data_IF_970328791601
#
_entry.id   IF_970328791601
#
_cell.length_a   1.000
_cell.length_b   1.000
_cell.length_c   1.000
_cell.angle_alpha   90.00
_cell.angle_beta   90.00
_cell.angle_gamma   90.00
#
_symmetry.space_group_name_H-M   'P 1'
#
loop_
_entity.id
_entity.type
_entity.pdbx_description
1 polymer ?
#
# COMPACT_ATOMS: atom_id res chain seq x y z
N UNK A 1 22.21 7.70 44.99
CA UNK A 1 22.72 8.22 43.88
C UNK A 1 22.94 7.24 42.72
N UNK A 2 22.48 7.94 41.64
CA UNK A 2 21.51 7.16 40.57
C UNK A 2 23.19 6.76 39.57
N UNK A 3 23.61 5.65 39.52
CA UNK A 3 24.59 5.76 38.53
C UNK A 3 24.48 4.89 37.26
N UNK A 4 24.23 6.24 36.34
CA UNK A 4 24.38 5.93 35.02
C UNK A 4 25.52 5.10 34.23
N UNK A 5 25.22 3.57 33.63
CA UNK A 5 26.00 3.10 32.86
C UNK A 5 25.85 2.84 31.35
N UNK A 6 26.87 4.09 30.87
CA UNK A 6 26.79 4.15 29.02
C UNK A 6 27.55 3.14 28.62
N UNK A 7 27.19 1.82 28.02
CA UNK A 7 27.66 0.98 26.96
C UNK A 7 28.46 1.78 25.61
N UNK A 8 29.72 1.78 25.76
CA UNK A 8 29.97 2.42 24.74
C UNK A 8 30.39 1.31 23.73
N UNK A 9 30.39 1.31 22.85
CA UNK A 9 30.69 0.23 21.10
C UNK A 9 31.84 0.80 20.89
N UNK A 10 32.71 -0.63 20.89
CA UNK A 10 33.92 -0.10 20.23
C UNK A 10 35.40 -0.43 20.75
N UNK A 11 35.81 -0.40 22.32
CA UNK A 11 37.06 -1.04 23.27
C UNK A 11 36.72 -1.83 24.28
N UNK A 12 35.64 -2.50 24.41
CA UNK A 12 35.59 -4.02 25.70
C UNK A 12 35.34 -3.29 27.09
N UNK A 13 35.63 -1.58 27.20
CA UNK A 13 35.83 -1.10 28.72
C UNK A 13 34.40 -0.84 29.36
N UNK A 14 33.98 -0.98 30.38
CA UNK A 14 32.46 -0.70 31.38
C UNK A 14 32.92 0.60 32.45
N UNK A 15 32.48 2.15 31.94
CA UNK A 15 32.44 2.98 32.64
C UNK A 15 31.61 3.26 33.59
N UNK A 16 32.02 2.97 34.98
CA UNK A 16 31.02 3.72 36.32
C UNK A 16 31.83 5.53 36.56
N UNK A 17 30.82 6.23 37.21
CA UNK A 17 31.39 7.17 37.36
C UNK A 17 32.89 8.25 37.27
N UNK A 18 32.81 7.97 35.47
CA UNK A 18 34.21 8.32 35.28
C UNK A 18 35.41 7.95 35.18
N UNK A 19 35.30 6.81 35.65
CA UNK A 19 36.68 5.77 36.72
C UNK A 19 36.97 4.84 35.49
N UNK A 20 38.21 4.93 34.70
CA UNK A 20 38.58 3.93 33.95
C UNK A 20 38.88 2.08 34.91
N UNK A 21 37.70 1.45 34.68
CA UNK A 21 38.11 -0.06 35.95
C UNK A 21 39.21 -0.79 34.83
N UNK A 22 39.98 -1.48 35.55
CA UNK A 22 41.28 -2.54 34.41
C UNK A 22 40.18 -3.38 35.72
N UNK A 23 39.80 -4.68 34.31
CA UNK A 23 39.45 -6.28 34.10
C UNK A 23 40.07 -6.73 35.76
N UNK A 24 40.77 -6.33 36.28
CA UNK A 24 41.50 -6.85 37.43
C UNK A 24 40.52 -7.20 38.69
N UNK A 25 39.61 -5.79 38.66
CA UNK A 25 38.65 -5.56 40.17
C UNK A 25 37.13 -6.02 40.00
N UNK A 26 36.86 -6.80 38.87
CA UNK A 26 35.34 -6.51 38.78
C UNK A 26 34.82 -8.16 38.65
N UNK A 27 35.86 -9.24 39.35
CA UNK A 27 35.70 -10.40 39.57
C UNK A 27 35.28 -10.63 40.92
N UNK A 28 35.47 -10.28 42.21
CA UNK A 28 35.66 -10.31 43.35
C UNK A 28 34.36 -9.37 43.96
N UNK A 29 33.30 -8.68 43.34
CA UNK A 29 31.92 -8.42 43.98
C UNK A 29 30.25 -9.37 43.62
N UNK A 30 30.13 -10.08 44.48
CA UNK A 30 28.91 -10.73 44.38
C UNK A 30 27.65 -9.94 43.50
N UNK A 31 27.44 -9.12 43.48
CA UNK A 31 26.29 -8.48 43.28
C UNK A 31 26.84 -8.08 41.63
N UNK A 32 28.03 -7.50 41.35
CA UNK A 32 28.24 -7.48 40.29
C UNK A 32 28.62 -8.89 39.38
N UNK A 33 28.77 -9.83 39.65
CA UNK A 33 28.60 -11.57 39.22
C UNK A 33 27.42 -11.53 38.83
N UNK A 34 26.30 -11.21 39.40
CA UNK A 34 25.14 -11.13 39.33
C UNK A 34 24.04 -10.52 38.22
N UNK A 35 24.58 -9.31 38.21
CA UNK A 35 24.59 -8.46 36.97
C UNK A 35 24.79 -8.83 35.67
N UNK A 36 26.26 -9.25 35.69
CA UNK A 36 27.01 -9.80 34.36
C UNK A 36 26.57 -10.87 33.88
N UNK A 37 26.28 -11.97 34.71
CA UNK A 37 25.23 -13.14 34.66
C UNK A 37 23.96 -13.21 34.14
N UNK A 38 23.31 -12.02 34.33
CA UNK A 38 21.93 -11.42 33.70
C UNK A 38 21.77 -11.26 32.67
N UNK A 39 22.91 -10.22 32.56
CA UNK A 39 23.80 -9.88 31.26
C UNK A 39 23.77 -10.64 30.06
N UNK A 40 24.41 -12.00 30.81
CA UNK A 40 25.15 -12.84 29.20
C UNK A 40 24.11 -13.39 29.25
N UNK A 41 22.71 -13.84 29.86
CA UNK A 41 21.66 -14.89 29.26
C UNK A 41 20.86 -14.52 28.10
N UNK A 42 20.89 -12.92 27.64
CA UNK A 42 20.50 -12.48 26.89
C UNK A 42 21.05 -12.80 25.16
N UNK A 43 20.74 -14.41 25.06
CA UNK A 43 21.35 -15.10 23.70
C UNK A 43 20.50 -14.14 22.47
N UNK A 44 20.38 -13.27 22.37
CA UNK A 44 20.20 -12.18 21.14
C UNK A 44 20.70 -12.72 20.33
N UNK A 45 20.09 -13.25 19.02
CA UNK A 45 20.74 -13.38 18.20
C UNK A 45 21.55 -12.79 17.00
N UNK A 46 22.58 -12.76 16.82
CA UNK A 46 23.73 -11.81 16.09
C UNK A 46 23.00 -11.65 14.89
N UNK A 47 23.08 -10.03 14.48
CA UNK A 47 22.33 -9.57 12.89
C UNK A 47 23.11 -9.83 11.31
N UNK A 48 24.42 -10.55 11.83
CA UNK A 48 24.93 -11.66 10.69
C UNK A 48 24.40 -12.59 10.32
N UNK A 49 23.81 -13.15 11.25
CA UNK A 49 22.60 -14.93 11.54
C UNK A 49 21.64 -14.96 11.37
N UNK A 50 20.84 -13.33 11.09
CA UNK A 50 18.95 -13.39 11.22
C UNK A 50 19.00 -13.81 9.51
N UNK A 51 18.05 -14.32 9.03
CA UNK A 51 17.25 -14.63 7.70
C UNK A 51 16.12 -13.76 7.89
N UNK A 52 16.03 -13.60 6.49
CA UNK A 52 15.25 -12.69 5.69
C UNK A 52 13.84 -13.40 4.62
N UNK A 53 12.76 -13.86 4.73
CA UNK A 53 11.94 -14.46 3.50
C UNK A 53 11.37 -13.55 3.04
N UNK A 54 10.92 -14.15 1.94
CA UNK A 54 10.64 -12.48 0.99
C UNK A 54 9.62 -13.35 -0.27
N UNK A 55 8.17 -13.13 0.38
CA UNK A 55 7.25 -14.16 -0.50
C UNK A 55 6.58 -13.60 -1.57
N UNK A 56 7.69 -12.93 -2.49
CA UNK A 56 7.57 -13.22 -3.95
C UNK A 56 9.03 -12.46 -4.69
N UNK A 57 8.85 -12.59 -5.79
CA UNK A 57 10.81 -11.60 -6.11
C UNK A 57 9.78 -10.32 -6.38
N UNK A 58 10.99 -9.71 -5.81
CA UNK A 58 10.98 -7.96 -5.94
C UNK A 58 12.05 -7.09 -6.54
N UNK A 59 11.82 -6.32 -7.53
CA UNK A 59 13.01 -5.61 -7.56
C UNK A 59 13.87 -5.86 -7.31
N UNK A 60 15.85 -5.44 -7.96
CA UNK A 60 16.90 -5.83 -7.83
C UNK A 60 17.92 -4.95 -6.53
N UNK A 61 16.93 -3.42 -6.80
CA UNK A 61 17.13 -2.77 -5.82
C UNK A 61 16.58 -3.08 -4.41
N UNK A 62 15.77 -3.89 -3.94
CA UNK A 62 15.84 -3.92 -2.83
C UNK A 62 16.48 -4.82 -1.86
N UNK A 63 16.51 -5.96 -3.03
CA UNK A 63 17.82 -7.68 -2.86
C UNK A 63 18.59 -6.81 -2.68
N UNK A 64 19.37 -6.34 -3.65
CA UNK A 64 20.94 -5.60 -3.24
C UNK A 64 21.10 -4.84 -2.14
N UNK A 65 20.14 -4.39 -1.77
CA UNK A 65 20.57 -3.89 0.17
C UNK A 65 20.48 -4.94 1.17
N UNK A 66 19.54 -5.91 0.61
CA UNK A 66 19.45 -6.97 2.09
C UNK A 66 21.02 -7.68 1.92
N UNK A 67 21.54 -7.79 0.64
CA UNK A 67 22.78 -8.72 0.63
C UNK A 67 23.85 -7.84 0.97
N UNK A 68 23.61 -6.35 0.54
CA UNK A 68 25.36 -5.86 0.60
C UNK A 68 25.32 -5.51 2.79
N UNK A 69 23.60 -5.70 3.48
CA UNK A 69 23.75 -5.60 4.53
C UNK A 69 23.93 -7.17 5.75
N UNK A 70 24.57 -8.17 4.77
CA UNK A 70 24.93 -9.65 5.42
C UNK A 70 24.01 -10.31 5.34
N UNK A 71 22.74 -9.83 4.90
CA UNK A 71 21.61 -10.80 5.64
C UNK A 71 21.36 -12.33 4.49
N UNK A 72 20.99 -13.12 5.11
CA UNK A 72 21.01 -14.87 4.83
C UNK A 72 19.21 -14.13 4.30
N UNK A 73 19.52 -14.05 2.36
CA UNK A 73 17.46 -14.03 2.36
C UNK A 73 17.23 -15.07 1.78
N UNK A 74 16.14 -15.76 1.82
CA UNK A 74 15.21 -17.06 0.92
C UNK A 74 14.25 -15.76 0.28
N UNK A 75 13.63 -16.76 -1.07
CA UNK A 75 13.00 -15.59 -2.19
C UNK A 75 12.02 -16.73 -2.54
N UNK A 76 10.55 -16.71 -2.74
CA UNK A 76 9.82 -17.40 -2.92
C UNK A 76 9.47 -16.64 -4.16
N UNK A 77 9.90 -18.03 -5.58
CA UNK A 77 10.16 -17.90 -6.63
C UNK A 77 8.86 -18.06 -7.55
N UNK A 78 8.31 -19.17 -7.04
CA UNK A 78 6.99 -19.78 -7.85
C UNK A 78 5.89 -18.81 -8.01
N UNK A 79 5.09 -18.75 -9.40
CA UNK A 79 4.17 -18.46 -10.01
C UNK A 79 2.70 -18.31 -9.07
N UNK A 80 2.55 -19.28 -8.57
CA UNK A 80 1.40 -19.18 -7.46
C UNK A 80 1.67 -18.59 -6.11
N UNK A 81 0.53 -18.15 -5.72
CA UNK A 81 0.62 -17.67 -3.89
C UNK A 81 0.75 -18.51 -2.88
N UNK A 82 2.10 -18.35 -1.93
CA UNK A 82 2.06 -19.33 -1.29
C UNK A 82 0.65 -19.70 -0.44
N UNK A 83 0.00 -20.59 0.09
CA UNK A 83 -0.85 -21.07 0.97
C UNK A 83 -0.06 -20.43 2.42
N UNK A 84 -1.01 -19.81 3.57
CA UNK A 84 -0.93 -19.45 4.81
C UNK A 84 -0.42 -20.63 5.22
N UNK A 85 -0.66 -21.49 5.85
CA UNK A 85 -0.09 -22.71 6.07
C UNK A 85 1.10 -23.01 6.23
N UNK A 86 1.37 -23.30 4.63
CA UNK A 86 2.96 -23.64 4.16
C UNK A 86 4.13 -22.35 4.74
N UNK A 87 3.67 -21.06 4.37
CA UNK A 87 4.34 -19.87 4.73
C UNK A 87 4.48 -19.51 6.24
N UNK A 88 3.60 -19.71 7.14
CA UNK A 88 3.65 -19.64 8.25
C UNK A 88 4.76 -20.92 8.85
N UNK A 89 4.68 -22.33 7.98
CA UNK A 89 5.40 -23.37 8.50
C UNK A 89 7.12 -22.78 8.28
N UNK A 90 7.01 -22.00 6.93
CA UNK A 90 8.77 -22.11 6.59
C UNK A 90 9.16 -20.54 7.07
N UNK A 91 8.41 -19.89 7.92
CA UNK A 91 8.52 -18.58 8.39
C UNK A 91 9.38 -19.26 9.84
N UNK A 92 9.21 -20.02 10.31
CA UNK A 92 9.31 -20.63 11.54
C UNK A 92 10.91 -20.59 11.94
N UNK A 93 11.62 -20.90 10.88
CA UNK A 93 13.22 -20.68 10.09
C UNK A 93 13.83 -19.13 10.18
N UNK A 94 12.97 -18.23 9.82
CA UNK A 94 13.21 -16.48 9.81
C UNK A 94 12.81 -15.71 10.60
N UNK A 95 13.70 -14.60 10.91
CA UNK A 95 13.73 -13.19 11.61
C UNK A 95 12.80 -12.24 11.34
N UNK A 96 12.52 -12.30 9.92
CA UNK A 96 11.63 -10.88 9.69
C UNK A 96 11.23 -11.53 8.08
N UNK A 97 9.81 -10.92 8.00
CA UNK A 97 9.32 -11.11 6.29
C UNK A 97 9.08 -10.15 5.88
N UNK A 98 9.54 -10.27 4.41
CA UNK A 98 9.41 -9.03 3.02
C UNK A 98 8.16 -9.48 2.54
N UNK A 99 6.96 -8.98 2.88
CA UNK A 99 5.50 -9.33 1.98
C UNK A 99 5.37 -8.12 0.82
N UNK A 100 5.54 -9.23 -0.33
CA UNK A 100 4.89 -8.76 -1.40
C UNK A 100 3.86 -9.78 -2.12
N UNK A 101 2.53 -9.12 -2.27
CA UNK A 101 1.19 -9.81 -2.82
C UNK A 101 0.33 -10.01 -1.55
N UNK A 102 -0.59 -10.43 -1.71
CA UNK A 102 -1.86 -10.65 -1.03
C UNK A 102 -1.57 -11.56 0.31
N UNK A 103 -1.17 -11.28 0.89
CA UNK A 103 -1.10 -12.24 2.52
C UNK A 103 -1.29 -11.89 3.75
N UNK A 104 -2.58 -12.18 3.76
CA UNK A 104 -3.61 -12.38 5.21
C UNK A 104 -2.45 -12.16 6.35
N UNK A 105 -2.01 -11.08 7.19
CA UNK A 105 -1.30 -10.89 8.03
C UNK A 105 -2.37 -10.23 9.32
N UNK A 106 -3.64 -11.27 9.81
CA UNK A 106 -4.23 -11.64 11.21
C UNK A 106 -3.46 -11.83 11.86
N UNK A 107 -4.33 -12.13 13.47
CA UNK A 107 -3.96 -12.22 14.62
C UNK A 107 -3.40 -13.79 14.67
N UNK A 108 -3.71 -14.83 13.72
CA UNK A 108 -3.48 -15.64 13.91
C UNK A 108 -1.87 -16.19 13.51
N UNK A 109 -2.11 -15.58 12.07
CA UNK A 109 -0.30 -15.43 11.53
C UNK A 109 0.36 -15.09 11.97
N UNK A 110 0.30 -13.84 13.07
CA UNK A 110 1.40 -13.37 13.86
C UNK A 110 1.45 -14.29 14.83
N UNK A 111 0.37 -14.58 15.73
CA UNK A 111 0.46 -15.79 16.97
C UNK A 111 1.38 -17.17 16.57
N UNK A 112 1.02 -17.37 15.15
CA UNK A 112 2.14 -18.72 15.09
C UNK A 112 3.41 -17.75 14.32
N UNK A 113 3.47 -16.79 14.20
CA UNK A 113 4.70 -15.88 13.96
C UNK A 113 5.62 -15.39 14.55
N UNK A 114 5.28 -15.74 15.74
CA UNK A 114 5.35 -14.22 17.40
C UNK A 114 6.82 -14.01 17.36
N UNK A 115 7.74 -14.73 16.94
CA UNK A 115 9.19 -14.64 17.11
C UNK A 115 9.86 -13.56 15.84
N UNK A 116 8.71 -13.64 14.85
CA UNK A 116 9.37 -12.23 13.59
C UNK A 116 9.43 -10.75 14.30
N UNK A 117 10.58 -10.26 13.77
CA UNK A 117 10.95 -9.40 14.28
C UNK A 117 10.52 -7.51 13.80
N UNK A 118 10.04 -8.39 12.50
CA UNK A 118 9.20 -7.33 11.46
C UNK A 118 8.06 -8.08 10.41
N UNK A 119 7.11 -7.59 9.62
CA UNK A 119 6.50 -8.06 8.45
C UNK A 119 6.51 -6.33 7.32
N UNK A 120 7.45 -6.76 6.75
CA UNK A 120 7.80 -5.36 6.13
C UNK A 120 6.80 -5.67 4.58
N UNK A 121 5.99 -4.71 4.21
CA UNK A 121 5.20 -4.72 3.35
C UNK A 121 5.50 -3.78 1.88
N UNK A 122 5.49 -4.43 1.14
CA UNK A 122 5.85 -3.78 -0.15
C UNK A 122 4.80 -3.16 -0.75
N UNK A 123 3.85 -2.62 -0.30
CA UNK A 123 2.64 -1.60 -0.32
C UNK A 123 2.44 -0.63 0.47
N UNK A 124 1.49 0.18 0.04
CA UNK A 124 1.00 1.32 1.13
C UNK A 124 0.05 0.85 1.64
N UNK A 125 -1.04 0.63 1.26
CA UNK A 125 -2.54 0.13 2.25
C UNK A 125 -2.09 -1.59 3.02
N UNK A 126 -2.43 -1.45 4.27
CA UNK A 126 -2.45 -2.55 5.19
C UNK A 126 -3.55 -3.17 5.80
N UNK A 127 -4.57 -3.25 4.48
CA UNK A 127 -5.91 -3.39 4.94
C UNK A 127 -6.03 -5.09 5.57
N UNK A 128 -4.74 -5.70 4.98
CA UNK A 128 -4.53 -7.00 5.08
C UNK A 128 -4.14 -7.24 6.41
N UNK A 129 -3.93 -6.54 7.33
CA UNK A 129 -2.75 -6.17 8.86
C UNK A 129 -4.19 -6.21 9.68
N UNK A 130 -3.62 -7.27 10.73
CA UNK A 130 -4.32 -6.74 12.01
C UNK A 130 -3.20 -5.87 13.26
N UNK A 131 -3.37 -4.91 12.70
CA UNK A 131 -2.34 -3.63 13.31
C UNK A 131 -2.15 -4.20 15.35
N UNK A 132 -3.24 -3.82 15.31
CA UNK A 132 -3.95 -4.53 17.06
C UNK A 132 -3.12 -5.85 17.43
N UNK A 133 -3.11 -6.48 16.79
CA UNK A 133 -2.53 -7.82 17.45
C UNK A 133 -1.05 -7.72 17.20
N UNK A 134 -0.39 -7.04 15.45
CA UNK A 134 1.15 -7.16 15.82
C UNK A 134 1.60 -6.25 16.81
N UNK A 135 0.66 -5.01 17.87
CA UNK A 135 1.05 -4.68 18.49
C UNK A 135 1.10 -5.34 19.92
N UNK A 136 -0.20 -5.55 20.55
CA UNK A 136 0.01 -6.13 21.48
C UNK A 136 0.97 -7.59 21.46
N UNK A 137 1.56 -7.85 20.37
CA UNK A 137 2.65 -9.19 20.18
C UNK A 137 4.04 -8.71 20.30
N UNK A 138 4.14 -7.08 19.69
CA UNK A 138 5.32 -7.08 19.88
C UNK A 138 6.35 -6.95 18.26
N UNK A 139 5.09 -7.42 17.36
CA UNK A 139 6.07 -7.40 16.02
C UNK A 139 5.71 -6.30 15.31
N UNK A 140 6.95 -5.57 14.89
CA UNK A 140 6.66 -4.44 13.81
C UNK A 140 6.24 -4.40 12.94
N UNK A 141 5.78 -3.61 11.80
CA UNK A 141 4.94 -3.40 10.95
C UNK A 141 5.00 -2.44 10.18
N UNK A 142 5.94 -2.15 8.78
CA UNK A 142 6.64 -1.16 7.98
C UNK A 142 5.71 -1.30 6.57
N UNK A 143 5.90 -0.28 6.08
CA UNK A 143 4.82 -0.02 4.42
C UNK A 143 5.86 0.88 3.87
N UNK A 144 5.28 1.68 2.57
CA UNK A 144 5.95 2.19 1.64
C UNK A 144 5.35 3.35 1.03
N UNK A 145 4.73 4.40 1.83
CA UNK A 145 4.11 5.70 1.55
C UNK A 145 4.83 6.68 0.51
N UNK A 146 4.01 7.02 0.04
CA UNK A 146 4.45 8.71 -0.97
C UNK A 146 5.57 7.74 -2.09
N UNK A 147 5.94 6.79 -2.11
CA UNK A 147 6.58 6.36 -3.49
C UNK A 147 5.92 6.19 -4.60
N UNK A 148 4.68 5.30 -4.09
CA UNK A 148 3.91 4.91 -5.50
C UNK A 148 2.62 6.36 -5.81
N UNK A 149 2.59 7.50 -5.36
CA UNK A 149 1.29 8.08 -4.94
C UNK A 149 1.44 8.70 -6.82
N UNK A 150 2.62 9.24 -7.08
CA UNK A 150 2.30 9.66 -8.80
C UNK A 150 1.54 8.30 -9.48
N UNK A 151 2.17 6.97 -9.62
CA UNK A 151 1.79 6.44 -10.48
C UNK A 151 0.63 5.55 -10.29
N UNK A 152 0.34 5.82 -9.33
CA UNK A 152 -1.45 5.75 -8.88
C UNK A 152 -2.62 6.05 -9.35
N UNK A 153 -1.62 7.22 -9.18
CA UNK A 153 -2.77 8.54 -9.77
C UNK A 153 -2.56 9.16 -11.23
N UNK A 154 -1.38 8.23 -12.51
CA UNK A 154 -0.92 7.88 -13.80
C UNK A 154 -2.24 7.37 -13.67
N UNK A 155 -2.64 5.96 -13.56
CA UNK A 155 -3.31 4.66 -13.87
C UNK A 155 -4.65 5.47 -13.49
N UNK A 156 -4.93 6.06 -12.29
CA UNK A 156 -6.25 6.85 -12.30
C UNK A 156 -6.66 7.53 -13.68
N UNK A 157 -5.23 8.62 -13.96
CA UNK A 157 -5.66 9.29 -15.37
C UNK A 157 -5.86 8.72 -16.40
N UNK A 158 -5.42 7.03 -16.87
CA UNK A 158 -5.40 6.06 -17.73
C UNK A 158 -6.78 5.71 -17.36
N UNK A 159 -7.13 4.95 -16.90
CA UNK A 159 -8.60 4.77 -16.40
C UNK A 159 -9.33 5.79 -16.87
N UNK A 160 -9.49 7.02 -16.16
CA UNK A 160 -10.63 7.92 -16.94
C UNK A 160 -10.80 8.06 -18.31
N UNK A 161 -9.76 8.38 -18.86
CA UNK A 161 -9.45 8.44 -20.38
C UNK A 161 -10.16 7.37 -21.22
N UNK A 162 -9.54 5.91 -20.89
CA UNK A 162 -9.46 4.73 -21.60
C UNK A 162 -11.19 4.86 -21.13
N UNK A 163 -11.95 5.16 -20.22
CA UNK A 163 -13.69 4.60 -20.26
C UNK A 163 -14.13 6.06 -20.83
N UNK A 164 -13.53 7.39 -20.46
CA UNK A 164 -14.22 8.25 -21.20
C UNK A 164 -14.11 7.90 -23.06
N UNK A 165 -12.94 7.54 -23.60
CA UNK A 165 -12.93 7.26 -25.16
C UNK A 165 -13.29 6.12 -25.31
N UNK A 166 -13.67 4.90 -24.75
CA UNK A 166 -13.91 3.46 -24.93
C UNK A 166 -13.24 2.58 -25.22
N UNK A 167 -11.63 3.32 -25.39
CA UNK A 167 -10.27 2.87 -25.96
C UNK A 167 -10.54 1.07 -25.67
N UNK A 168 -10.51 0.59 -24.68
CA UNK A 168 -10.20 -0.84 -24.09
C UNK A 168 -11.66 -1.49 -24.91
N UNK A 169 -13.20 -1.32 -24.93
CA UNK A 169 -13.42 -1.76 -26.03
C UNK A 169 -13.62 -1.60 -27.32
N UNK A 170 -12.79 -0.58 -28.21
CA UNK A 170 -12.61 -0.33 -29.14
C UNK A 170 -11.08 -1.40 -29.67
N UNK A 171 -10.53 -1.65 -28.68
CA UNK A 171 -8.94 -2.50 -29.35
C UNK A 171 -9.32 -3.42 -29.46
N UNK A 172 -10.61 -4.27 -28.41
CA UNK A 172 -11.17 -5.32 -28.64
C UNK A 172 -11.84 -5.43 -30.05
N UNK A 173 -12.58 -4.77 -30.29
CA UNK A 173 -12.95 -4.24 -32.06
C UNK A 173 -12.12 -5.32 -32.91
N UNK A 174 -10.74 -4.08 -33.07
CA UNK A 174 -10.11 -4.33 -33.47
C UNK A 174 -9.20 -5.72 -33.71
N UNK A 175 -9.05 -5.97 -32.78
CA UNK A 175 -8.90 -7.51 -32.40
C UNK A 175 -9.80 -8.60 -33.18
N UNK A 176 -11.36 -8.01 -33.15
CA UNK A 176 -12.36 -9.05 -33.58
C UNK A 176 -12.53 -8.83 -35.04
N UNK A 177 -11.84 -7.80 -36.02
CA UNK A 177 -12.08 -7.77 -36.91
C UNK A 177 -13.23 -6.88 -37.39
N UNK A 178 -13.51 -6.01 -36.19
CA UNK A 178 -14.66 -4.87 -36.76
C UNK A 178 -14.37 -3.89 -36.81
N UNK A 179 -12.89 -3.46 -37.40
CA UNK A 179 -12.53 -2.32 -37.71
C UNK A 179 -12.77 -1.87 -39.31
N UNK A 180 -13.87 -1.84 -39.29
CA UNK A 180 -14.46 -1.61 -41.06
C UNK A 180 -14.88 -0.27 -41.43
N UNK A 181 -16.38 0.51 -41.97
CA UNK A 181 -16.10 1.92 -42.49
C UNK A 181 -15.89 3.20 -40.88
N UNK A 182 -15.35 4.18 -41.55
CA UNK A 182 -15.46 5.22 -40.52
C UNK A 182 -17.30 5.76 -40.36
N UNK A 183 -17.76 5.52 -39.47
CA UNK A 183 -18.84 6.57 -39.11
C UNK A 183 -18.64 7.50 -37.95
N UNK A 184 -18.72 8.95 -38.77
CA UNK A 184 -18.62 10.04 -37.35
C UNK A 184 -19.50 9.86 -36.10
N UNK A 185 -20.71 9.33 -36.20
CA UNK A 185 -21.68 9.20 -34.78
C UNK A 185 -21.59 7.91 -34.24
N UNK A 186 -20.59 6.87 -34.76
CA UNK A 186 -20.50 5.38 -34.26
C UNK A 186 -19.71 5.88 -32.92
N UNK A 187 -19.76 4.71 -31.61
CA UNK A 187 -18.38 4.77 -30.61
C UNK A 187 -18.01 5.87 -29.96
N UNK A 188 -18.85 7.53 -30.06
CA UNK A 188 -18.74 8.55 -29.76
C UNK A 188 -18.24 8.38 -27.87
N UNK A 189 -17.20 8.86 -27.53
CA UNK A 189 -16.66 9.23 -26.21
C UNK A 189 -17.48 10.68 -25.74
N UNK A 190 -16.65 10.73 -24.33
CA UNK A 190 -16.77 12.19 -23.70
C UNK A 190 -15.80 13.05 -23.79
N UNK A 191 -15.94 14.43 -23.80
CA UNK A 191 -14.68 14.78 -23.53
C UNK A 191 -14.70 15.49 -21.85
N UNK A 192 -13.08 16.01 -21.67
CA UNK A 192 -13.32 15.75 -20.11
C UNK A 192 -12.45 17.19 -19.88
N UNK A 193 -12.48 18.10 -20.67
CA UNK A 193 -11.75 19.60 -20.93
C UNK A 193 -12.52 20.60 -19.61
N UNK A 194 -12.24 20.93 -19.15
CA UNK A 194 -12.95 22.11 -17.53
C UNK A 194 -14.11 21.51 -17.25
N UNK A 195 -14.49 20.28 -17.23
CA UNK A 195 -15.45 19.83 -16.26
C UNK A 195 -14.87 19.19 -14.63
N UNK A 196 -15.51 18.78 -13.91
CA UNK A 196 -15.50 18.79 -12.64
C UNK A 196 -15.03 17.47 -12.34
N UNK A 197 -13.49 17.38 -11.33
CA UNK A 197 -13.79 16.13 -11.21
C UNK A 197 -13.90 15.99 -9.19
N UNK A 198 -14.73 15.32 -9.07
CA UNK A 198 -14.83 14.88 -7.44
C UNK A 198 -13.68 13.75 -6.82
N UNK A 199 -13.01 14.01 -6.22
CA UNK A 199 -12.02 12.90 -5.24
C UNK A 199 -12.75 12.87 -3.93
N UNK A 200 -12.54 11.80 -3.95
CA UNK A 200 -12.99 10.82 -2.73
C UNK A 200 -12.39 9.96 -1.93
N UNK A 201 -11.31 10.83 -0.67
CA UNK A 201 -9.98 10.47 -0.50
C UNK A 201 -8.73 11.52 -1.31
N UNK A 202 -8.93 12.91 -0.79
CA UNK A 202 -7.79 13.52 -1.38
C UNK A 202 -6.60 13.67 -0.73
N UNK A 203 -5.89 12.58 -0.58
CA UNK A 203 -4.81 12.37 0.38
C UNK A 203 -3.51 12.44 -0.98
N UNK A 204 -2.20 11.77 -0.33
CA UNK A 204 -1.24 11.59 -1.64
C UNK A 204 -1.43 11.19 -2.97
N UNK A 205 -2.39 10.23 -3.52
CA UNK A 205 -2.75 10.18 -4.61
C UNK A 205 -3.65 10.86 -5.05
N UNK A 206 -4.67 11.32 -4.17
CA UNK A 206 -5.80 12.12 -5.19
C UNK A 206 -5.12 13.99 -5.25
N UNK A 207 -4.09 13.82 -4.60
CA UNK A 207 -3.60 15.19 -4.71
C UNK A 207 -2.89 15.03 -6.50
N UNK A 208 -2.38 14.20 -6.29
CA UNK A 208 -1.42 13.81 -7.80
C UNK A 208 -1.89 13.67 -8.81
N UNK A 209 -3.55 13.14 -8.69
CA UNK A 209 -4.41 12.91 -9.77
C UNK A 209 -4.98 14.54 -10.10
N UNK A 210 -5.50 15.25 -9.05
CA UNK A 210 -5.72 16.40 -9.12
C UNK A 210 -4.84 17.45 -9.63
N UNK A 211 -3.62 17.50 -9.78
CA UNK A 211 -2.13 18.61 -10.42
C UNK A 211 -2.53 17.95 -11.86
N UNK A 212 -2.36 16.43 -11.95
CA UNK A 212 -2.81 16.32 -13.50
C UNK A 212 -4.23 16.64 -14.57
N UNK A 213 -5.36 16.55 -13.65
CA UNK A 213 -6.30 17.29 -13.59
C UNK A 213 -6.54 18.61 -14.33
N UNK A 214 -6.16 19.34 -13.09
CA UNK A 214 -5.90 21.03 -13.54
C UNK A 214 -4.62 21.15 -14.62
N UNK A 215 -3.61 20.84 -14.50
CA UNK A 215 -2.63 20.99 -15.60
C UNK A 215 -2.79 20.15 -17.11
N UNK A 216 -3.40 19.92 -17.32
CA UNK A 216 -3.76 18.92 -18.69
C UNK A 216 -5.76 18.90 -18.89
N UNK A 217 -5.91 19.43 -18.32
CA UNK A 217 -7.50 19.44 -18.60
C UNK A 217 -8.37 20.47 -17.85
N UNK A 218 -7.58 21.49 -16.99
CA UNK A 218 -8.20 22.59 -16.89
C UNK A 218 -9.41 22.43 -15.76
N UNK A 219 -9.46 21.15 -15.37
CA UNK A 219 -10.97 20.33 -14.47
C UNK A 219 -11.01 20.87 -12.99
N UNK A 220 -12.26 21.42 -12.90
CA UNK A 220 -12.38 21.99 -11.62
C UNK A 220 -12.39 21.05 -10.17
N UNK A 221 -11.98 20.88 -9.19
CA UNK A 221 -11.13 20.58 -7.89
C UNK A 221 -12.53 20.74 -6.86
N UNK A 222 -13.48 19.42 -6.97
CA UNK A 222 -14.34 19.10 -5.45
C UNK A 222 -13.97 18.26 -4.89
N UNK A 223 -14.03 17.75 -3.67
CA UNK A 223 -13.53 16.73 -3.04
C UNK A 223 -14.05 16.38 -1.69
N UNK A 224 -14.20 15.25 -0.92
CA UNK A 224 -14.32 14.86 0.27
C UNK A 224 -13.53 13.97 0.81
N UNK A 225 -13.45 14.79 1.93
CA UNK A 225 -12.21 13.89 3.31
C UNK A 225 -12.89 14.07 4.49
N UNK A 226 -12.29 13.21 5.66
CA UNK A 226 -12.73 13.59 6.84
C UNK A 226 -12.45 15.16 7.33
N UNK A 227 -11.00 15.54 7.04
CA UNK A 227 -10.28 16.85 7.07
C UNK A 227 -10.37 17.46 5.58
N UNK A 228 -10.21 19.06 5.74
CA UNK A 228 -9.57 19.65 4.63
C UNK A 228 -7.82 19.47 4.44
N UNK A 229 -7.95 19.83 2.73
CA UNK A 229 -6.10 19.41 2.49
C UNK A 229 -6.13 20.83 1.98
N UNK A 230 -5.47 21.79 2.91
CA UNK A 230 -5.47 23.38 2.71
C UNK A 230 -4.38 23.61 1.35
N UNK A 231 -3.51 22.41 1.46
CA UNK A 231 -2.61 22.52 0.25
C UNK A 231 -3.32 22.44 -1.06
N UNK A 232 -3.72 21.23 -1.36
CA UNK A 232 -4.31 21.28 -2.58
C UNK A 232 -5.69 22.13 -2.36
N UNK A 233 -6.13 22.91 -1.56
CA UNK A 233 -7.23 24.13 -1.71
C UNK A 233 -6.13 25.52 -2.02
N UNK A 234 -5.13 25.79 -1.72
CA UNK A 234 -4.25 26.65 -2.47
C UNK A 234 -4.04 25.91 -3.72
N UNK A 235 -3.36 24.93 -4.28
CA UNK A 235 -2.81 24.54 -5.17
C UNK A 235 -3.59 24.50 -6.39
N UNK A 236 -4.42 24.29 -6.11
CA UNK A 236 -5.70 23.65 -7.56
C UNK A 236 -7.52 24.83 -7.48
N UNK A 237 -6.89 25.19 -6.27
CA UNK A 237 -8.74 25.80 -5.55
C UNK A 237 -9.75 25.27 -5.73
N UNK A 238 -9.38 23.60 -5.19
CA UNK A 238 -9.69 22.50 -4.61
C UNK A 238 -10.79 22.68 -3.79
N UNK A 239 -12.15 22.67 -3.69
CA UNK A 239 -13.66 22.83 -2.54
C UNK A 239 -14.00 21.62 -2.26
N UNK A 240 -13.80 21.99 -0.95
CA UNK A 240 -14.72 20.93 0.34
C UNK A 240 -15.60 20.61 0.04
N UNK A 241 -16.87 19.74 -0.03
CA UNK A 241 -18.11 19.46 -0.26
C UNK A 241 -18.15 17.91 0.41
N UNK A 242 -19.78 17.70 0.94
CA UNK A 242 -20.13 17.02 1.62
C UNK A 242 -20.31 16.10 0.37
N UNK A 243 -19.99 14.16 0.60
CA UNK A 243 -19.98 13.12 -0.36
C UNK A 243 -21.69 13.30 -1.26
N UNK A 244 -22.97 13.70 -1.14
CA UNK A 244 -23.66 13.90 -1.73
C UNK A 244 -23.77 15.44 -2.53
N UNK A 245 -22.97 15.87 -2.40
CA UNK A 245 -22.82 17.34 -2.91
C UNK A 245 -21.85 17.16 -3.84
N UNK A 246 -20.36 16.21 -4.26
CA UNK A 246 -19.67 15.59 -5.09
C UNK A 246 -20.04 14.52 -6.07
N UNK A 247 -21.08 13.88 -5.60
CA UNK A 247 -21.72 12.74 -5.75
C UNK A 247 -22.60 13.41 -7.25
N UNK A 248 -23.28 14.64 -7.03
CA UNK A 248 -23.89 15.62 -8.24
C UNK A 248 -23.96 16.51 -8.93
N UNK A 249 -22.49 16.89 -8.20
CA UNK A 249 -21.57 18.09 -9.12
C UNK A 249 -20.68 17.10 -10.01
N UNK A 250 -20.09 16.11 -9.73
CA UNK A 250 -19.00 15.74 -10.61
C UNK A 250 -19.27 14.95 -11.73
N UNK A 251 -18.17 15.33 -12.77
CA UNK A 251 -18.11 14.57 -14.16
C UNK A 251 -17.32 13.71 -14.17
N UNK A 252 -16.40 13.34 -12.72
CA UNK A 252 -15.73 12.17 -12.59
C UNK A 252 -15.90 12.11 -11.27
N UNK A 253 -15.95 11.03 -10.60
CA UNK A 253 -15.86 10.62 -9.66
C UNK A 253 -14.89 9.45 -9.23
N UNK A 254 -13.44 10.14 -8.82
CA UNK A 254 -12.30 9.03 -8.64
C UNK A 254 -11.90 8.80 -7.15
N UNK A 255 -11.55 7.85 -6.98
CA UNK A 255 -11.79 7.33 -5.53
C UNK A 255 -10.59 6.57 -5.01
N UNK A 256 -9.57 7.53 -3.76
CA UNK A 256 -8.60 7.06 -3.24
C UNK A 256 -8.32 6.93 -1.65
N UNK A 257 -9.59 6.51 -1.49
CA UNK A 257 -9.72 6.61 0.57
C UNK A 257 -9.00 5.15 0.78
N UNK A 258 -8.50 4.48 2.09
CA UNK A 258 -8.57 3.26 2.21
C UNK A 258 -9.41 2.63 2.46
N UNK A 259 -9.50 0.84 2.52
CA UNK A 259 -10.59 0.42 2.71
C UNK A 259 -10.53 0.18 4.08
N UNK A 260 -11.38 0.42 4.91
CA UNK A 260 -12.12 1.01 6.07
C UNK A 260 -13.71 0.58 6.45
N UNK A 261 -14.36 -0.01 7.97
CA UNK A 261 -15.45 -0.17 7.85
C UNK A 261 -16.63 0.52 7.24
N UNK A 262 -16.20 2.54 7.89
CA UNK A 262 -16.61 3.54 6.75
C UNK A 262 -16.67 3.41 5.42
N UNK A 263 -15.80 3.24 4.49
CA UNK A 263 -15.70 2.92 3.01
C UNK A 263 -15.90 1.51 2.67
N UNK A 264 -16.01 0.64 3.23
CA UNK A 264 -16.50 -0.56 2.44
C UNK A 264 -17.95 -0.07 2.08
N UNK A 265 -18.19 -0.77 0.63
CA UNK A 265 -19.70 -0.45 0.07
C UNK A 265 -19.74 1.21 0.11
N UNK A 266 -19.23 1.89 0.38
CA UNK A 266 -19.50 3.50 -0.01
C UNK A 266 -20.29 4.08 -1.06
N UNK A 267 -19.67 3.33 -2.26
CA UNK A 267 -20.75 3.41 -3.66
C UNK A 267 -21.25 1.94 -3.97
N UNK A 268 -22.57 2.33 -3.58
CA UNK A 268 -23.64 0.72 -3.71
C UNK A 268 -24.93 1.97 -4.68
N UNK A 269 -25.96 1.43 -4.47
CA UNK A 269 -27.09 1.83 -5.38
C UNK A 269 -27.40 2.79 -5.33
N UNK A 270 -27.27 3.49 -3.83
CA UNK A 270 -27.78 4.77 -3.76
C UNK A 270 -27.22 5.76 -3.96
N UNK A 271 -25.84 5.23 -3.52
CA UNK A 271 -24.21 6.33 -3.97
C UNK A 271 -24.63 6.65 -5.91
N UNK A 272 -24.38 5.71 -6.43
CA UNK A 272 -24.81 5.65 -7.87
C UNK A 272 -25.63 6.18 -8.83
N UNK A 273 -26.80 5.97 -8.28
CA UNK A 273 -28.32 6.79 -7.86
C UNK A 273 -27.96 8.42 -7.84
N UNK A 274 -27.46 8.86 -7.46
CA UNK A 274 -27.07 10.51 -7.14
C UNK A 274 -25.99 11.10 -8.45
N UNK A 275 -25.39 10.13 -8.95
CA UNK A 275 -23.93 10.79 -9.84
C UNK A 275 -24.86 11.34 -10.91
N UNK A 276 -24.18 12.19 -11.72
CA UNK A 276 -24.80 12.67 -13.32
C UNK A 276 -24.91 10.91 -13.96
N UNK A 277 -25.90 11.02 -15.06
CA UNK A 277 -25.87 9.94 -16.50
C UNK A 277 -24.53 10.24 -17.18
N UNK A 278 -23.90 11.19 -17.31
CA UNK A 278 -22.54 11.22 -17.90
C UNK A 278 -21.11 11.11 -17.34
N UNK A 279 -21.47 10.63 -15.94
CA UNK A 279 -20.14 10.70 -15.00
C UNK A 279 -19.42 9.69 -15.24
N UNK A 280 -18.63 9.30 -14.81
CA UNK A 280 -17.58 8.41 -14.88
C UNK A 280 -16.85 8.25 -13.58
N UNK A 281 -17.43 6.86 -13.41
CA UNK A 281 -16.22 6.48 -12.22
C UNK A 281 -15.19 5.63 -11.85
N UNK A 282 -14.67 5.87 -11.15
CA UNK A 282 -12.90 5.21 -11.07
C UNK A 282 -12.29 5.06 -9.69
N UNK A 283 -11.90 3.67 -9.61
CA UNK A 283 -11.21 3.47 -8.55
C UNK A 283 -10.25 2.73 -8.50
N UNK A 284 -9.00 3.46 -8.00
CA UNK A 284 -7.78 2.82 -7.83
C UNK A 284 -7.27 2.56 -6.22
N UNK A 285 -8.75 2.32 -5.64
CA UNK A 285 -7.97 2.12 -4.13
C UNK A 285 -8.66 0.60 -3.72
N UNK A 286 -9.33 0.26 -3.21
CA UNK A 286 -10.09 -0.97 -2.91
C UNK A 286 -11.01 -1.62 -3.67
N UNK A 287 -11.50 -2.30 -4.37
CA UNK A 287 -12.43 -3.30 -5.01
C UNK A 287 -13.73 -3.44 -3.80
N UNK A 288 -13.02 -3.43 -2.62
CA UNK A 288 -14.33 -3.22 -1.93
C UNK A 288 -14.79 -2.05 -1.66
N UNK A 289 -14.59 -1.01 -1.90
CA UNK A 289 -14.84 0.19 -1.74
C UNK A 289 -16.48 0.64 -2.34
N UNK A 290 -16.91 -0.09 -3.62
CA UNK A 290 -18.01 -0.48 -4.53
C UNK A 290 -18.50 -1.86 -4.54
N UNK A 291 -19.78 -1.64 -4.36
CA UNK A 291 -20.51 -3.03 -4.53
C UNK A 291 -20.56 -3.36 -6.44
N UNK A 292 -20.18 -4.28 -6.17
CA UNK A 292 -19.39 -4.56 -8.00
C UNK A 292 -21.06 -5.14 -8.40
N UNK A 293 -22.29 -5.09 -7.78
CA UNK A 293 -23.56 -5.64 -8.52
C UNK A 293 -24.12 -4.35 -8.93
N UNK A 294 -24.14 -3.23 -7.87
CA UNK A 294 -24.59 -2.02 -7.94
C UNK A 294 -23.96 -1.42 -8.88
N UNK A 295 -22.74 -1.93 -9.17
CA UNK A 295 -21.91 -0.71 -10.08
C UNK A 295 -22.12 -1.44 -11.94
N UNK A 296 -22.70 -2.72 -11.76
CA UNK A 296 -23.25 -3.36 -13.18
C UNK A 296 -24.44 -3.01 -13.22
N UNK A 297 -25.46 -2.59 -12.47
CA UNK A 297 -26.73 -2.34 -12.54
C UNK A 297 -26.98 -0.94 -13.54
N UNK A 298 -25.81 0.15 -12.29
CA UNK A 298 -25.98 1.54 -12.88
C UNK A 298 -24.96 1.49 -14.34
N UNK A 299 -24.31 0.56 -14.52
CA UNK A 299 -23.66 0.95 -16.40
C UNK A 299 -24.77 0.23 -17.19
N UNK A 300 -25.67 -0.67 -17.10
CA UNK A 300 -26.96 -1.55 -17.48
C UNK A 300 -28.04 -0.43 -18.43
N UNK A 301 -27.94 0.28 -16.83
CA UNK A 301 -29.37 0.85 -16.82
C UNK A 301 -28.84 2.64 -17.43
N UNK A 302 -27.86 2.89 -17.71
CA UNK A 302 -27.27 4.04 -17.98
C UNK A 302 -27.21 5.21 -17.14
N UNK A 303 -27.33 4.69 -15.75
CA UNK A 303 -27.38 6.00 -14.35
C UNK A 303 -25.75 6.60 -14.07
N UNK A 304 -24.94 6.06 -14.91
CA UNK A 304 -23.47 6.52 -14.92
C UNK A 304 -23.08 6.45 -16.40
N UNK A 305 -22.55 6.71 -16.83
CA UNK A 305 -21.94 6.74 -18.30
C UNK A 305 -20.81 5.61 -18.45
N UNK A 306 -19.58 5.38 -17.43
CA UNK A 306 -18.81 4.11 -17.32
C UNK A 306 -18.15 4.51 -16.33
N UNK A 307 -16.91 3.05 -16.39
CA UNK A 307 -16.15 3.13 -14.79
C UNK A 307 -14.76 2.67 -15.26
N UNK A 308 -14.12 2.85 -14.75
CA UNK A 308 -12.55 2.21 -14.58
C UNK A 308 -11.82 2.24 -13.59
N UNK A 309 -11.62 0.51 -13.12
CA UNK A 309 -11.14 -0.24 -12.01
C UNK A 309 -9.86 -0.37 -12.55
N UNK A 310 -8.45 -0.03 -11.61
CA UNK A 310 -7.09 -0.87 -11.13
C UNK A 310 -7.39 -2.28 -10.10
N UNK A 311 -8.70 -2.26 -9.48
CA UNK A 311 -8.94 -2.97 -8.31
C UNK A 311 -10.59 -3.53 -8.06
N UNK A 312 -10.50 -4.35 -7.88
CA UNK A 312 -11.61 -5.90 -8.23
C UNK A 312 -11.87 -6.34 -7.25
N UNK A 313 -13.70 -6.80 -6.68
CA UNK A 313 -14.18 -7.62 -5.63
C UNK A 313 -15.00 -8.93 -5.81
N UNK A 314 -14.26 -10.20 -6.49
CA UNK A 314 -12.91 -10.53 -5.48
C UNK A 314 -11.93 -9.80 -6.73
N UNK A 315 -10.42 -10.14 -6.02
CA UNK A 315 -9.37 -9.92 -6.95
C UNK A 315 -8.39 -11.26 -6.38
N UNK A 316 -8.08 -11.89 -7.49
CA UNK A 316 -8.80 -11.61 -9.02
C UNK A 316 -9.95 -11.95 -9.27
N UNK A 317 -10.81 -11.07 -10.63
CA UNK A 317 -11.80 -10.87 -10.85
C UNK A 317 -11.97 -12.26 -12.13
N UNK A 318 -12.99 -12.74 -11.78
CA UNK A 318 -13.65 -13.61 -12.60
C UNK A 318 -13.57 -13.70 -13.81
N UNK A 319 -13.11 -14.20 -14.85
CA UNK A 319 -13.24 -14.17 -16.46
C UNK A 319 -14.10 -14.01 -17.10
N UNK A 320 -15.41 -14.78 -16.36
CA UNK A 320 -16.83 -14.01 -17.38
C UNK A 320 -17.65 -13.17 -16.55
N UNK A 321 -16.88 -12.20 -15.27
CA UNK A 321 -17.36 -10.79 -15.10
C UNK A 321 -18.21 -10.54 -15.94
N UNK A 322 -19.14 -9.61 -16.28
CA UNK A 322 -19.79 -8.80 -17.30
C UNK A 322 -18.64 -7.76 -17.30
N UNK A 323 -18.48 -6.86 -16.52
CA UNK A 323 -18.18 -5.95 -16.44
C UNK A 323 -16.86 -5.62 -17.47
N UNK A 324 -16.34 -6.56 -18.22
CA UNK A 324 -15.27 -6.94 -18.86
C UNK A 324 -15.58 -7.03 -20.24
N UNK A 325 -17.07 -6.96 -20.43
CA UNK A 325 -17.63 -6.99 -22.21
C UNK A 325 -18.02 -5.87 -22.10
N UNK A 326 -18.30 -4.91 -21.13
CA UNK A 326 -19.21 -3.45 -21.52
C UNK A 326 -18.45 -2.65 -22.49
N UNK A 327 -18.88 -1.55 -22.88
CA UNK A 327 -18.51 -0.98 -23.99
C UNK A 327 -17.78 0.46 -23.28
N UNK A 328 -18.17 1.42 -22.47
CA UNK A 328 -17.03 1.98 -21.67
C UNK A 328 -16.18 2.03 -19.91
N UNK A 329 -16.64 0.23 -20.07
CA UNK A 329 -15.68 -0.15 -19.05
C UNK A 329 -13.96 0.04 -19.07
N UNK A 330 -13.22 -0.23 -18.40
CA UNK A 330 -12.18 -0.02 -18.53
C UNK A 330 -11.17 -0.86 -17.36
N UNK A 331 -11.19 -2.05 -17.53
CA UNK A 331 -10.42 -3.22 -16.08
C UNK A 331 -8.82 -2.78 -16.38
N UNK A 332 -8.47 -2.72 -15.00
CA UNK A 332 -6.58 -3.14 -14.82
C UNK A 332 -6.11 -3.89 -14.09
N UNK A 333 -5.66 -4.91 -13.88
CA UNK A 333 -5.63 -5.70 -12.84
C UNK A 333 -3.83 -5.38 -11.96
N UNK A 334 -4.66 -4.51 -11.01
CA UNK A 334 -4.19 -4.06 -10.16
C UNK A 334 -2.65 -3.37 -9.92
N UNK A 335 -2.58 -2.83 -11.59
CA UNK A 335 -1.07 -1.79 -11.31
C UNK A 335 -0.97 -0.79 -11.17
N UNK A 336 -2.03 -0.71 -10.13
CA UNK A 336 -1.64 1.55 -9.89
C UNK A 336 0.12 1.91 -9.32
N UNK A 337 0.44 0.76 -9.05
CA UNK A 337 1.76 0.86 -8.88
C UNK A 337 2.96 0.02 -9.22
N UNK A 338 2.88 -0.42 -10.50
CA UNK A 338 3.80 -1.38 -11.67
C UNK A 338 4.39 -0.70 -12.42
N UNK A 339 5.15 0.53 -11.66
CA UNK A 339 6.03 0.88 -12.64
C UNK A 339 7.13 0.75 -12.34
N UNK A 340 8.82 0.26 -12.95
CA UNK A 340 10.40 0.27 -12.97
C UNK A 340 10.35 1.08 -11.72
N UNK A 341 10.34 2.10 -11.43
CA UNK A 341 10.94 3.08 -10.59
C UNK A 341 9.91 2.82 -9.56
N UNK A 342 8.85 3.03 -9.40
CA UNK A 342 8.21 3.00 -8.06
C UNK A 342 8.17 1.32 -7.68
N UNK A 343 7.68 0.24 -7.97
CA UNK A 343 8.23 -0.40 -7.35
C UNK A 343 9.85 -0.63 -6.62
N UNK A 344 10.92 -0.35 -7.72
CA UNK A 344 12.67 -0.46 -6.98
C UNK A 344 12.28 0.49 -5.78
N UNK A 345 11.77 1.79 -5.96
CA UNK A 345 11.68 2.49 -4.56
C UNK A 345 11.03 1.77 -3.50
N UNK A 346 9.96 0.86 -3.57
CA UNK A 346 8.74 0.40 -3.12
C UNK A 346 9.71 -0.69 -2.25
N UNK A 347 10.76 -1.19 -3.10
CA UNK A 347 11.44 -2.43 -2.73
C UNK A 347 13.04 -2.24 -1.99
N UNK A 348 12.96 -0.72 -2.24
CA UNK A 348 13.92 -0.43 -1.61
C UNK A 348 14.02 0.33 0.04
N UNK A 349 12.40 0.89 0.20
CA UNK A 349 12.11 1.66 1.98
C UNK A 349 11.46 -0.34 2.56
N UNK A 350 11.04 -1.26 1.60
CA UNK A 350 10.79 -2.19 2.54
C UNK A 350 12.38 -2.82 2.81
N UNK A 351 12.59 -2.87 2.23
CA UNK A 351 14.38 -3.80 2.51
C UNK A 351 14.96 -2.94 3.45
N UNK A 352 15.06 -1.67 3.63
CA UNK A 352 15.20 -0.51 4.64
C UNK A 352 14.37 -0.31 5.94
N UNK A 353 13.50 -0.95 6.23
CA UNK A 353 12.55 -1.25 6.99
C UNK A 353 13.03 -2.65 7.52
N UNK A 354 13.67 -3.60 7.08
CA UNK A 354 13.99 -5.09 7.20
C UNK A 354 15.30 -4.73 8.20
N UNK A 355 16.37 -4.06 8.05
CA UNK A 355 17.74 -3.89 8.02
C UNK A 355 17.38 -2.85 9.43
N UNK A 356 16.55 -2.13 9.35
CA UNK A 356 16.48 -1.05 10.25
C UNK A 356 15.79 -1.56 11.52
N UNK A 357 14.93 -2.81 11.55
CA UNK A 357 14.32 -3.80 12.89
C UNK A 357 14.88 -5.12 13.34
N UNK A 358 15.73 -5.31 12.01
CA UNK A 358 17.21 -6.18 12.53
C UNK A 358 17.75 -5.89 13.51
N UNK A 359 18.54 -4.53 13.47
CA UNK A 359 19.36 -3.80 13.93
C UNK A 359 19.29 -2.76 15.26
N UNK A 360 17.59 -2.98 15.94
CA UNK A 360 16.97 -2.58 16.90
C UNK A 360 17.33 -1.13 16.36
N UNK A 361 16.33 -0.43 15.21
CA UNK A 361 16.41 0.60 14.82
C UNK A 361 15.20 1.23 14.25
N UNK A 362 14.61 2.45 14.99
CA UNK A 362 13.14 2.93 14.08
C UNK A 362 12.95 2.38 12.84
N UNK A 363 11.88 2.53 11.63
CA UNK A 363 11.72 1.87 10.89
C UNK A 363 11.91 3.32 10.11
N UNK A 364 12.07 3.02 8.35
CA UNK A 364 11.32 4.38 8.21
C UNK A 364 10.58 4.88 7.75
N UNK A 365 9.56 3.86 7.22
CA UNK A 365 7.83 3.66 7.85
C UNK A 365 7.30 3.00 8.67
N UNK A 366 7.00 3.20 9.52
CA UNK A 366 6.56 2.69 10.69
C UNK A 366 4.67 2.30 10.53
N UNK A 367 3.79 1.20 10.47
CA UNK A 367 2.92 0.92 10.62
C UNK A 367 2.34 0.57 11.86
N UNK A 368 3.37 -0.11 12.62
CA UNK A 368 3.10 -0.62 14.34
C UNK A 368 5.02 -0.69 14.34
N UNK A 369 5.01 0.60 15.49
CA UNK A 369 6.60 0.31 16.11
C UNK A 369 6.97 -0.47 16.90
N UNK A 370 8.49 -1.06 16.96
CA UNK A 370 9.38 -1.49 17.31
C UNK A 370 8.90 -1.59 18.99
N UNK A 371 8.49 -2.49 19.54
CA UNK A 371 8.47 -2.65 20.78
C UNK A 371 9.83 -2.45 21.60
N UNK A 372 10.90 -3.25 21.13
CA UNK A 372 12.17 -3.87 21.67
C UNK A 372 13.03 -2.30 21.73
N UNK A 373 12.63 -1.38 21.08
CA UNK A 373 13.36 -0.11 21.25
C UNK A 373 13.94 0.63 22.32
N UNK A 374 12.96 0.38 23.58
CA UNK A 374 12.43 0.52 25.41
C UNK A 374 13.09 0.30 26.17
#
# INVERSE_FOLDING_TARGET
MTCVLKWCEGKGDLLLCGTKLRNKFVESIPEIRHLCILLTECKCKPYSDMKVYITRNIPEAGLKLLKDAGLDITVWTESYHQPEEELIKVLQQYDAVLVSGPVKVDRRFLESCRHLKIVSLMSVGYDNVDTEAAKDLGIAVGNTPGVLSGATADTAFLLMLAASRKAFHMHKEIIRGNWNFWDPTANLGLELGGRTLGIVGLGKIGFELAKRCVGAYDMKIIYHNRGRNKEAEKAFGAVRVSFDELLQQSDVVSVHTALTPETKGLFDKAAFSKMKPSSIFINTARGGVHNEEDLIAALENGTIWGAGLDVTNPEPMAADNPLLNMTNVAILPHIGSATVDTRSKMAGIAARNVILALQRRPLEHAVVENVHLT
#
